data_IF_435191065339
#
_entry.id   IF_435191065339
#
_cell.length_a   1.000
_cell.length_b   1.000
_cell.length_c   1.000
_cell.angle_alpha   90.00
_cell.angle_beta   90.00
_cell.angle_gamma   90.00
#
_symmetry.space_group_name_H-M   'P 1'
#
loop_
_entity.id
_entity.type
_entity.pdbx_description
1 polymer ?
#
# COMPACT_ATOMS: atom_id res chain seq x y z
N UNK A 1 -21.62 -57.28 20.88
CA UNK A 1 -20.43 -57.26 21.11
C UNK A 1 -19.38 -57.78 20.40
N UNK A 2 -18.17 -56.51 19.32
CA UNK A 2 -17.50 -57.22 18.80
C UNK A 2 -16.77 -57.90 18.44
N UNK A 3 -15.91 -57.96 17.11
CA UNK A 3 -15.11 -57.36 16.03
C UNK A 3 -14.76 -58.02 15.02
N UNK A 4 -14.30 -57.75 13.87
CA UNK A 4 -13.07 -57.62 13.15
C UNK A 4 -13.09 -59.15 11.93
N UNK A 5 -13.21 -58.74 10.63
CA UNK A 5 -12.30 -58.74 9.63
C UNK A 5 -11.60 -59.60 8.94
N UNK A 6 -11.56 -59.67 7.29
CA UNK A 6 -10.44 -60.19 6.88
C UNK A 6 -11.13 -60.91 5.21
N UNK A 7 -11.52 -60.62 4.14
CA UNK A 7 -10.51 -59.68 3.02
C UNK A 7 -10.42 -61.46 1.82
N UNK A 8 -10.76 -61.00 0.64
CA UNK A 8 -10.80 -61.09 -0.62
C UNK A 8 -11.32 -60.39 -1.45
N UNK A 9 -11.35 -59.46 -1.96
CA UNK A 9 -10.88 -58.90 -3.23
C UNK A 9 -11.24 -59.64 -4.83
N UNK A 10 -11.30 -58.76 -5.54
CA UNK A 10 -11.34 -58.40 -7.20
C UNK A 10 -11.42 -57.43 -7.82
N UNK A 11 -9.82 -56.94 -8.29
CA UNK A 11 -10.04 -55.62 -9.14
C UNK A 11 -11.24 -55.62 -10.27
N UNK A 12 -11.23 -54.58 -10.35
CA UNK A 12 -11.53 -53.85 -11.52
C UNK A 12 -11.18 -52.63 -11.63
N UNK A 13 -10.19 -52.20 -12.54
CA UNK A 13 -9.54 -50.69 -13.49
C UNK A 13 -10.08 -50.05 -14.18
N UNK A 14 -10.91 -49.73 -13.64
CA UNK A 14 -11.13 -48.62 -15.27
C UNK A 14 -10.58 -47.17 -14.60
N UNK A 15 -9.51 -46.54 -15.73
CA UNK A 15 -8.92 -45.16 -15.38
C UNK A 15 -10.27 -44.69 -16.71
N UNK A 16 -10.70 -43.80 -16.15
CA UNK A 16 -10.93 -42.84 -16.99
C UNK A 16 -10.39 -41.92 -17.14
N UNK A 17 -9.07 -41.93 -17.87
CA UNK A 17 -8.42 -40.68 -18.37
C UNK A 17 -10.09 -39.56 -18.99
N UNK A 18 -10.36 -38.92 -18.36
CA UNK A 18 -11.38 -37.45 -19.30
C UNK A 18 -10.92 -36.61 -18.86
N UNK A 19 -9.93 -36.38 -19.81
CA UNK A 19 -9.47 -34.39 -19.74
C UNK A 19 -10.49 -33.63 -19.52
N UNK A 20 -9.96 -33.10 -18.11
CA UNK A 20 -10.91 -32.11 -17.45
C UNK A 20 -10.33 -31.14 -18.55
N UNK A 21 -10.84 -30.55 -19.88
CA UNK A 21 -10.88 -28.90 -20.62
C UNK A 21 -10.77 -27.82 -19.43
N UNK A 22 -9.71 -27.57 -19.64
CA UNK A 22 -9.38 -25.84 -19.14
C UNK A 22 -10.43 -25.00 -19.59
N UNK A 23 -11.94 -24.80 -19.09
CA UNK A 23 -12.38 -23.69 -19.07
C UNK A 23 -12.21 -22.79 -19.02
N UNK A 24 -10.85 -21.89 -19.36
CA UNK A 24 -10.54 -20.82 -19.06
C UNK A 24 -12.14 -20.05 -19.51
N UNK A 25 -12.66 -19.55 -18.37
CA UNK A 25 -13.56 -18.44 -18.32
C UNK A 25 -12.85 -16.88 -18.68
N UNK A 26 -13.18 -16.58 -19.75
CA UNK A 26 -13.00 -15.32 -20.73
C UNK A 26 -13.83 -14.72 -19.28
N UNK A 27 -13.51 -13.49 -18.82
CA UNK A 27 -13.42 -12.80 -17.48
C UNK A 27 -13.26 -11.46 -17.98
N UNK A 28 -14.92 -10.56 -18.43
CA UNK A 28 -14.11 -9.53 -19.04
C UNK A 28 -14.88 -8.42 -17.37
N UNK A 29 -13.77 -7.56 -17.65
CA UNK A 29 -13.90 -6.51 -15.80
C UNK A 29 -14.33 -5.00 -16.62
N UNK A 30 -15.85 -4.70 -16.10
CA UNK A 30 -16.38 -3.74 -16.84
C UNK A 30 -15.63 -2.16 -15.70
N UNK A 31 -15.20 -1.20 -16.28
CA UNK A 31 -15.02 -0.08 -15.81
C UNK A 31 -15.59 1.13 -15.73
N UNK A 32 -16.27 1.60 -15.06
CA UNK A 32 -16.75 3.13 -15.37
C UNK A 32 -15.32 3.78 -15.08
N UNK A 33 -14.91 4.69 -15.73
CA UNK A 33 -13.66 5.80 -15.15
C UNK A 33 -14.23 6.99 -15.82
N UNK A 34 -14.31 7.84 -14.48
CA UNK A 34 -14.31 9.38 -14.06
C UNK A 34 -13.42 9.84 -15.33
N UNK A 35 -14.02 11.02 -16.19
CA UNK A 35 -13.46 12.01 -16.90
C UNK A 35 -12.28 12.55 -15.99
N UNK A 36 -10.57 12.25 -16.79
CA UNK A 36 -9.58 12.89 -16.49
C UNK A 36 -9.55 14.21 -16.63
N UNK A 37 -9.18 15.39 -15.82
CA UNK A 37 -9.26 16.65 -15.80
C UNK A 37 -8.29 16.86 -17.05
N UNK A 38 -8.81 17.59 -18.07
CA UNK A 38 -8.15 18.68 -19.30
C UNK A 38 -6.47 18.78 -19.15
N UNK A 39 -6.31 19.18 -18.09
CA UNK A 39 -4.68 19.46 -17.67
C UNK A 39 -3.92 18.27 -17.62
N UNK A 40 -4.28 17.28 -17.11
CA UNK A 40 -3.71 15.88 -16.89
C UNK A 40 -3.83 14.99 -17.84
N UNK A 41 -4.56 15.17 -19.10
CA UNK A 41 -4.78 14.30 -19.87
C UNK A 41 -3.73 14.69 -20.87
N UNK A 42 -3.19 15.51 -20.58
CA UNK A 42 -1.68 15.94 -21.57
C UNK A 42 -0.36 14.92 -21.44
N UNK A 43 -0.33 14.48 -20.08
CA UNK A 43 0.60 14.07 -19.75
C UNK A 43 0.45 12.78 -19.18
N UNK A 44 -0.60 12.17 -19.27
CA UNK A 44 -1.77 10.91 -18.47
C UNK A 44 -2.23 9.79 -19.54
N UNK A 45 -2.60 10.15 -20.85
CA UNK A 45 -3.11 10.05 -21.89
C UNK A 45 -2.67 8.48 -21.93
N UNK A 46 -3.75 7.71 -22.26
CA UNK A 46 -3.73 6.25 -22.74
C UNK A 46 -2.80 5.55 -21.09
N UNK A 47 -2.76 6.27 -19.73
CA UNK A 47 -2.55 5.10 -18.81
C UNK A 47 -3.22 3.94 -18.44
N UNK A 48 -4.28 4.64 -18.32
CA UNK A 48 -5.34 2.84 -18.18
C UNK A 48 -5.37 1.86 -19.18
N UNK A 49 -5.48 2.09 -20.35
CA UNK A 49 -5.14 1.45 -21.39
C UNK A 49 -4.10 0.69 -21.01
N UNK A 50 -2.96 1.50 -21.04
CA UNK A 50 -1.65 0.82 -20.72
C UNK A 50 -1.55 -0.52 -19.06
N UNK A 51 -2.42 0.07 -18.21
CA UNK A 51 -2.24 -1.07 -17.09
C UNK A 51 -3.27 -2.12 -17.49
N UNK A 52 -4.18 -1.70 -18.08
CA UNK A 52 -5.28 -2.92 -18.66
C UNK A 52 -4.27 -4.09 -19.33
N UNK A 53 -3.95 -3.47 -20.26
CA UNK A 53 -3.37 -4.43 -21.15
C UNK A 53 -1.90 -5.27 -20.59
N UNK A 54 -1.12 -4.21 -19.55
CA UNK A 54 -0.33 -5.65 -18.94
C UNK A 54 -0.90 -6.75 -18.09
N UNK A 55 -2.39 -6.65 -17.33
CA UNK A 55 -2.57 -7.57 -17.26
C UNK A 55 -3.50 -8.53 -17.84
N UNK A 56 -3.96 -7.97 -19.04
CA UNK A 56 -4.96 -8.80 -20.14
C UNK A 56 -3.63 -10.02 -20.66
N UNK A 57 -1.96 -9.42 -20.83
CA UNK A 57 -1.24 -10.32 -21.16
C UNK A 57 -0.88 -11.46 -20.48
N UNK A 58 -0.92 -11.18 -19.52
CA UNK A 58 -0.58 -11.78 -17.73
C UNK A 58 -1.75 -13.19 -17.39
N UNK A 59 -2.82 -12.66 -18.24
CA UNK A 59 -3.96 -13.66 -17.54
C UNK A 59 -4.75 -14.13 -18.87
N UNK A 60 -4.14 -15.49 -19.31
CA UNK A 60 -5.05 -15.60 -20.15
C UNK A 60 -6.54 -15.79 -20.30
N UNK A 61 -7.54 -15.09 -21.07
CA UNK A 61 -9.10 -14.56 -21.28
C UNK A 61 -9.20 -13.55 -20.39
N UNK A 62 -8.10 -12.78 -19.52
CA UNK A 62 -9.19 -11.94 -18.94
C UNK A 62 -9.20 -10.39 -20.20
N UNK A 63 -10.50 -9.57 -19.94
CA UNK A 63 -10.16 -8.28 -20.77
C UNK A 63 -10.46 -7.21 -19.74
N UNK A 64 -9.94 -5.93 -20.14
CA UNK A 64 -10.76 -4.57 -19.41
C UNK A 64 -11.84 -4.30 -20.63
N UNK A 65 -13.07 -3.29 -20.13
CA UNK A 65 -13.55 -3.01 -20.88
C UNK A 65 -13.88 -1.40 -20.02
N UNK A 66 -14.37 -0.15 -20.60
CA UNK A 66 -14.92 0.88 -20.19
C UNK A 66 -16.32 1.09 -20.50
N UNK A 67 -17.13 1.23 -19.46
CA UNK A 67 -18.51 1.20 -19.45
C UNK A 67 -19.02 2.52 -19.50
N UNK A 68 -20.09 3.04 -19.98
CA UNK A 68 -20.99 4.69 -19.96
C UNK A 68 -21.44 4.71 -18.66
N UNK A 69 -21.90 3.86 -17.95
CA UNK A 69 -22.61 4.07 -16.52
C UNK A 69 -22.08 3.11 -15.29
N UNK A 70 -22.46 3.93 -14.06
CA UNK A 70 -21.91 3.00 -13.18
C UNK A 70 -22.47 1.85 -12.61
N UNK A 71 -23.57 1.59 -13.07
CA UNK A 71 -24.27 0.30 -12.82
C UNK A 71 -24.03 -0.63 -13.43
N UNK A 72 -23.30 -0.29 -14.90
CA UNK A 72 -22.90 -1.18 -15.65
C UNK A 72 -20.95 -1.67 -15.56
N UNK A 73 -20.34 -1.04 -14.00
CA UNK A 73 -19.72 -1.25 -13.80
C UNK A 73 -19.16 -2.43 -12.62
N UNK A 74 -17.75 -2.94 -12.63
CA UNK A 74 -17.74 -3.84 -11.39
C UNK A 74 -16.97 -3.05 -10.83
N UNK A 75 -16.31 -1.90 -11.25
CA UNK A 75 -15.76 -0.86 -10.37
C UNK A 75 -15.61 0.53 -10.90
N UNK A 76 -15.35 1.13 -9.86
CA UNK A 76 -15.05 2.65 -10.53
C UNK A 76 -14.01 3.27 -10.33
N UNK A 77 -13.48 3.71 -11.50
CA UNK A 77 -12.26 4.56 -11.53
C UNK A 77 -11.91 6.14 -11.03
N UNK A 78 -11.24 6.33 -10.05
CA UNK A 78 -11.19 7.86 -9.88
C UNK A 78 -9.65 8.91 -10.14
N UNK A 79 -9.63 9.86 -10.51
CA UNK A 79 -8.34 10.52 -11.04
C UNK A 79 -8.14 11.46 -9.72
N UNK A 80 -7.40 11.59 -8.69
CA UNK A 80 -7.06 12.47 -7.75
C UNK A 80 -5.78 13.20 -7.92
N UNK A 81 -5.07 14.78 -7.41
CA UNK A 81 -3.86 15.33 -6.85
C UNK A 81 -3.96 15.27 -5.57
N UNK A 82 -5.05 14.12 -4.87
CA UNK A 82 -4.52 14.56 -3.11
C UNK A 82 -5.99 13.53 -2.73
N UNK A 83 -5.39 12.22 -2.61
CA UNK A 83 -6.63 11.93 -1.55
C UNK A 83 -5.98 11.50 0.19
N UNK A 84 -6.92 12.72 0.62
CA UNK A 84 -6.04 12.51 2.32
C UNK A 84 -4.85 12.08 2.69
N UNK A 85 -4.72 11.24 3.52
CA UNK A 85 -3.71 10.90 4.13
C UNK A 85 -2.27 10.64 3.32
N UNK A 86 -2.06 11.14 1.94
CA UNK A 86 -0.76 11.35 1.14
C UNK A 86 -0.58 9.61 0.04
N UNK A 87 -1.93 8.88 0.27
CA UNK A 87 -1.69 7.49 -0.60
C UNK A 87 -1.77 7.87 -2.08
N UNK A 88 -0.79 6.98 -2.79
CA UNK A 88 -0.57 7.57 -4.43
C UNK A 88 -1.36 6.57 -5.15
N UNK A 89 -2.11 5.68 -4.76
CA UNK A 89 -3.23 4.79 -5.12
C UNK A 89 -3.85 4.14 -4.11
N UNK A 90 -4.98 3.62 -4.23
CA UNK A 90 -5.82 2.86 -3.28
C UNK A 90 -7.21 2.31 -4.27
N UNK A 91 -7.29 1.08 -3.92
CA UNK A 91 -8.57 -0.17 -3.87
C UNK A 91 -9.49 -0.52 -3.11
N UNK A 92 -10.45 0.09 -2.92
CA UNK A 92 -11.73 -0.06 -1.95
C UNK A 92 -12.76 -1.28 -2.54
N UNK A 93 -13.17 -2.10 -1.54
CA UNK A 93 -14.51 -2.91 -1.81
C UNK A 93 -15.25 -2.30 -1.25
N UNK A 94 -15.30 -1.39 -0.52
CA UNK A 94 -16.11 -0.47 0.33
C UNK A 94 -17.26 0.16 -0.75
N UNK A 95 -18.59 -0.80 -0.70
CA UNK A 95 -19.56 -0.13 -1.45
C UNK A 95 -20.48 1.18 -0.78
N UNK A 96 -20.34 1.47 0.31
CA UNK A 96 -20.96 2.61 1.49
C UNK A 96 -20.90 3.88 1.13
N UNK A 97 -20.35 3.83 -0.32
CA UNK A 97 -19.66 5.41 -1.25
C UNK A 97 -20.93 6.20 -2.35
N UNK A 98 -20.79 7.15 -2.48
CA UNK A 98 -21.70 7.44 -3.71
C UNK A 98 -21.85 6.82 -4.77
N UNK A 99 -20.88 5.74 -5.35
CA UNK A 99 -21.39 4.91 -6.19
C UNK A 99 -21.98 3.39 -5.77
N UNK A 100 -21.82 3.04 -4.87
CA UNK A 100 -22.86 2.11 -4.43
C UNK A 100 -21.97 0.98 -5.15
N UNK A 101 -20.50 1.23 -5.53
CA UNK A 101 -19.62 0.00 -6.12
C UNK A 101 -18.54 0.32 -5.78
N UNK A 102 -17.27 -1.21 -5.49
CA UNK A 102 -16.12 -0.63 -5.34
C UNK A 102 -14.95 0.73 -6.28
N UNK A 103 -14.46 1.30 -5.40
CA UNK A 103 -13.62 2.16 -6.53
C UNK A 103 -12.03 2.02 -6.13
N UNK A 104 -11.52 2.30 -7.67
CA UNK A 104 -9.72 2.85 -7.44
C UNK A 104 -9.61 4.08 -7.94
N UNK A 105 -8.93 4.67 -7.06
CA UNK A 105 -8.30 5.77 -6.85
C UNK A 105 -6.40 5.68 -7.25
N UNK A 106 -6.75 6.75 -8.40
CA UNK A 106 -4.97 6.95 -8.97
C UNK A 106 -4.48 8.29 -8.58
N UNK A 107 -3.71 8.49 -7.86
CA UNK A 107 -2.86 9.79 -7.73
C UNK A 107 -1.85 10.13 -8.71
N UNK A 108 -2.62 11.50 -9.40
CA UNK A 108 -1.53 11.91 -10.61
C UNK A 108 -0.79 13.16 -10.22
N UNK A 109 -0.70 13.60 -8.86
CA UNK A 109 0.06 14.64 -8.57
C UNK A 109 -0.46 14.90 -6.97
N UNK A 110 0.20 15.70 -6.10
CA UNK A 110 0.46 16.17 -5.37
C UNK A 110 0.60 17.18 -4.97
N UNK A 111 0.03 18.22 -3.72
CA UNK A 111 0.31 19.64 -3.40
C UNK A 111 1.55 19.21 -2.11
N UNK A 112 3.03 20.10 -2.75
CA UNK A 112 4.17 20.87 -2.10
C UNK A 112 4.07 22.31 -2.38
N UNK A 113 4.85 22.71 -0.94
CA UNK A 113 4.99 24.22 -1.01
C UNK A 113 4.34 25.15 -2.05
N UNK A 114 2.79 24.58 -1.53
CA UNK A 114 1.32 25.48 -2.09
C UNK A 114 1.59 25.31 -3.54
N UNK A 115 2.10 24.72 -3.99
CA UNK A 115 2.44 24.03 -5.33
C UNK A 115 1.61 22.51 -5.87
N UNK A 116 1.27 22.58 -7.11
CA UNK A 116 0.85 21.24 -7.53
C UNK A 116 1.77 20.51 -8.23
N UNK A 117 2.37 19.64 -7.53
CA UNK A 117 3.55 18.67 -8.81
C UNK A 117 2.78 17.25 -9.01
N UNK A 118 3.33 17.07 -10.80
CA UNK A 118 2.72 16.01 -11.20
C UNK A 118 3.63 14.63 -10.61
N UNK A 119 3.32 13.67 -10.95
CA UNK A 119 4.29 12.54 -10.66
C UNK A 119 4.43 12.18 -12.37
N UNK A 120 5.70 11.28 -12.57
CA UNK A 120 5.84 10.70 -13.64
C UNK A 120 4.97 9.78 -14.54
N UNK A 121 4.60 9.69 -16.13
CA UNK A 121 4.05 9.24 -16.52
C UNK A 121 4.07 7.41 -15.89
N UNK A 122 5.54 7.05 -16.00
CA UNK A 122 6.09 5.87 -15.34
C UNK A 122 5.24 4.96 -14.00
N UNK A 123 5.47 6.50 -12.81
CA UNK A 123 5.28 6.60 -11.49
C UNK A 123 3.54 6.10 -11.61
N UNK A 124 2.71 6.92 -12.22
CA UNK A 124 0.88 6.67 -12.48
C UNK A 124 1.22 5.09 -12.78
N UNK A 125 1.52 5.31 -13.69
CA UNK A 125 2.08 3.51 -14.15
C UNK A 125 1.78 2.58 -13.36
N UNK A 126 3.06 2.56 -12.95
CA UNK A 126 3.33 1.53 -11.92
C UNK A 126 2.00 1.46 -10.64
N UNK A 127 1.48 3.01 -10.01
CA UNK A 127 0.79 2.61 -9.22
C UNK A 127 -0.61 2.14 -9.98
N UNK A 128 -1.21 2.16 -11.21
CA UNK A 128 -2.12 2.12 -11.99
C UNK A 128 -2.15 1.12 -12.07
N UNK A 129 -1.27 -0.17 -12.64
CA UNK A 129 -0.88 -1.41 -12.25
C UNK A 129 -1.23 -2.19 -10.95
N UNK A 130 -1.01 -1.92 -10.22
CA UNK A 130 -0.64 -2.22 -8.66
C UNK A 130 -2.15 -2.23 -8.16
N UNK A 131 -3.50 -0.89 -8.33
CA UNK A 131 -4.14 -0.81 -8.10
C UNK A 131 -5.29 -1.79 -8.47
N UNK A 132 -5.02 -1.85 -9.77
CA UNK A 132 -5.46 -2.85 -10.89
C UNK A 132 -5.52 -4.36 -10.43
N UNK A 133 -4.17 -4.26 -10.24
CA UNK A 133 -4.54 -6.07 -9.36
C UNK A 133 -5.37 -6.31 -8.48
N UNK A 134 -4.87 -5.26 -7.04
CA UNK A 134 -6.02 -4.94 -6.23
C UNK A 134 -7.95 -5.19 -6.98
N UNK A 135 -8.11 -4.34 -7.65
CA UNK A 135 -9.31 -4.72 -8.37
C UNK A 135 -9.71 -5.95 -8.90
N UNK A 136 -8.51 -6.56 -9.69
CA UNK A 136 -8.51 -8.37 -9.92
C UNK A 136 -8.78 -9.11 -8.46
N UNK A 137 -8.66 -8.36 -7.48
CA UNK A 137 -8.37 -9.83 -5.54
C UNK A 137 -6.81 -9.81 -5.82
N UNK A 138 -5.97 -9.71 -6.61
CA UNK A 138 -4.51 -10.05 -5.96
C UNK A 138 -4.28 -9.32 -4.51
N UNK A 139 -3.46 -10.01 -3.35
CA UNK A 139 -2.84 -9.69 -2.51
C UNK A 139 -1.73 -8.98 -3.21
N UNK A 140 -0.84 -8.56 -2.24
CA UNK A 140 0.35 -7.90 -1.76
C UNK A 140 1.34 -9.12 -2.40
N UNK A 141 2.38 -9.18 -3.28
CA UNK A 141 3.52 -9.98 -3.52
C UNK A 141 4.72 -9.70 -2.82
N UNK A 142 5.64 -10.93 -1.92
CA UNK A 142 6.78 -10.90 -1.59
C UNK A 142 7.91 -10.54 -2.38
N UNK A 143 7.83 -10.93 -3.89
CA UNK A 143 8.65 -10.13 -4.64
C UNK A 143 8.99 -8.96 -5.41
N UNK A 144 9.78 -8.42 -5.56
CA UNK A 144 10.43 -7.32 -5.66
C UNK A 144 10.12 -6.61 -7.22
N UNK A 145 10.46 -7.33 -8.05
CA UNK A 145 9.78 -7.41 -9.06
C UNK A 145 8.49 -7.66 -9.84
N UNK A 146 7.59 -7.69 -8.84
CA UNK A 146 6.09 -8.46 -9.36
C UNK A 146 5.34 -6.83 -8.93
N UNK A 147 4.44 -6.67 -9.60
CA UNK A 147 3.58 -5.71 -10.22
C UNK A 147 2.55 -5.25 -8.66
N UNK A 148 2.65 -6.65 -8.48
CA UNK A 148 1.93 -6.37 -7.15
C UNK A 148 2.92 -6.39 -5.57
N UNK A 149 4.05 -5.96 -5.48
CA UNK A 149 5.12 -5.48 -4.71
C UNK A 149 4.54 -4.43 -3.82
N UNK A 150 4.71 -4.11 -2.29
CA UNK A 150 4.09 -3.32 -2.23
C UNK A 150 5.28 -2.05 -1.86
N UNK A 151 5.60 -1.51 -3.08
CA UNK A 151 6.81 -0.55 -3.04
C UNK A 151 6.11 0.70 -2.73
N UNK A 152 4.93 0.81 -3.16
CA UNK A 152 4.38 2.51 -3.40
C UNK A 152 3.01 2.43 -2.25
N UNK A 153 3.50 2.69 -1.38
CA UNK A 153 2.26 3.08 -0.37
C UNK A 153 2.25 4.39 0.09
N UNK A 154 3.14 5.01 0.44
CA UNK A 154 2.80 6.65 0.61
C UNK A 154 3.60 7.72 0.12
N UNK A 155 3.25 8.84 0.13
CA UNK A 155 4.07 9.69 -0.63
C UNK A 155 5.09 10.33 0.00
N UNK A 156 5.70 10.05 1.24
CA UNK A 156 6.94 10.61 2.26
C UNK A 156 8.00 9.70 1.84
N UNK A 157 7.69 8.09 1.33
CA UNK A 157 8.78 7.32 0.81
C UNK A 157 9.42 7.89 -0.31
N UNK A 158 8.87 8.62 -1.29
CA UNK A 158 9.18 9.42 -2.24
C UNK A 158 10.41 10.49 -1.87
N UNK A 159 10.14 10.74 -1.04
CA UNK A 159 11.04 12.52 -0.72
C UNK A 159 12.25 11.65 -0.25
N UNK A 160 12.47 10.38 0.26
CA UNK A 160 13.62 10.00 0.64
C UNK A 160 14.32 9.54 -0.78
N UNK A 161 13.86 9.17 -1.76
CA UNK A 161 14.25 8.52 -2.90
C UNK A 161 14.90 9.70 -4.18
N UNK A 162 14.00 10.31 -4.09
CA UNK A 162 14.37 11.73 -4.61
C UNK A 162 15.52 12.97 -3.88
N UNK A 163 16.04 12.94 -2.78
CA UNK A 163 16.64 13.24 -1.99
C UNK A 163 18.03 12.52 -1.91
N UNK A 164 18.01 10.76 -1.42
CA UNK A 164 18.90 10.23 -1.53
C UNK A 164 18.94 9.16 -2.78
N UNK A 165 19.07 9.65 -4.26
CA UNK A 165 19.51 8.50 -5.36
C UNK A 165 21.28 8.50 -5.11
N UNK A 166 21.50 8.21 -3.79
CA UNK A 166 22.47 7.20 -3.59
C UNK A 166 22.19 5.93 -3.92
N UNK A 167 22.31 5.48 -5.55
CA UNK A 167 22.39 4.13 -5.94
C UNK A 167 23.85 3.18 -5.13
N UNK A 168 23.59 3.10 -3.17
CA UNK A 168 24.56 2.24 -2.87
C UNK A 168 24.53 1.06 -3.63
N UNK A 169 25.25 0.27 -4.54
CA UNK A 169 25.65 -0.80 -4.57
C UNK A 169 25.69 -1.51 -2.71
N UNK A 170 24.71 -1.99 -2.42
CA UNK A 170 24.93 -2.74 -1.72
C UNK A 170 25.81 -4.31 -1.74
N UNK A 171 26.96 -3.79 -1.87
CA UNK A 171 27.34 -5.75 -2.17
C UNK A 171 27.43 -6.04 -0.36
N UNK A 172 27.13 -5.37 0.77
CA UNK A 172 27.47 -5.70 1.84
C UNK A 172 25.52 -5.57 2.82
N UNK A 173 24.51 -6.45 2.65
CA UNK A 173 23.70 -6.51 3.24
C UNK A 173 23.98 -6.48 5.03
N UNK A 174 24.81 -7.27 5.11
CA UNK A 174 24.45 -7.49 6.69
C UNK A 174 25.28 -5.52 7.17
N UNK A 175 25.93 -5.14 6.60
CA UNK A 175 26.21 -3.89 6.80
C UNK A 175 25.36 -2.85 6.91
N UNK A 176 24.63 -2.84 6.08
CA UNK A 176 23.25 -1.91 5.55
C UNK A 176 22.23 -2.48 6.60
N UNK A 177 21.73 -3.89 7.01
CA UNK A 177 20.99 -3.51 7.93
C UNK A 177 21.10 -3.28 9.28
N UNK A 178 22.46 -3.80 9.98
CA UNK A 178 22.86 -3.22 10.93
C UNK A 178 22.99 -1.82 11.23
N UNK A 179 23.41 -0.78 9.94
CA UNK A 179 23.06 0.72 10.36
C UNK A 179 21.86 0.99 9.92
N UNK A 180 20.61 0.31 9.84
CA UNK A 180 19.15 0.86 9.59
C UNK A 180 18.74 0.36 11.10
N UNK A 181 18.78 -0.70 11.54
CA UNK A 181 18.50 -1.52 12.76
C UNK A 181 19.38 -0.76 13.90
N UNK A 182 20.29 0.24 13.45
CA UNK A 182 20.70 1.27 14.77
C UNK A 182 19.60 1.58 14.83
N UNK A 183 19.85 3.31 13.63
CA UNK A 183 18.86 4.31 13.43
C UNK A 183 17.59 3.98 13.87
N UNK A 184 16.91 2.87 13.46
CA UNK A 184 15.55 2.58 13.87
C UNK A 184 15.39 2.33 15.33
N UNK A 185 15.95 1.77 15.94
CA UNK A 185 16.18 1.68 17.79
C UNK A 185 16.26 2.85 18.17
N UNK A 186 17.42 4.05 17.88
CA UNK A 186 17.44 5.08 18.48
C UNK A 186 17.32 6.11 18.08
N UNK A 187 15.69 5.53 17.17
CA UNK A 187 14.60 6.71 17.18
C UNK A 187 13.19 6.14 17.83
N UNK A 188 13.12 4.98 17.91
CA UNK A 188 11.57 4.21 18.21
C UNK A 188 11.74 4.44 19.91
N UNK A 189 12.76 4.19 20.71
CA UNK A 189 13.13 4.72 22.09
C UNK A 189 12.52 5.91 22.82
N UNK A 190 12.86 6.87 22.21
CA UNK A 190 12.71 8.40 22.30
C UNK A 190 11.34 8.99 22.38
N UNK A 191 10.58 7.95 21.20
CA UNK A 191 9.30 8.37 20.62
C UNK A 191 7.99 8.24 21.71
N UNK A 192 8.23 6.61 22.09
CA UNK A 192 7.28 5.89 23.31
C UNK A 192 6.95 7.73 24.42
N UNK A 193 7.85 7.93 24.47
CA UNK A 193 7.91 9.09 26.36
C UNK A 193 7.11 10.65 25.26
N UNK A 194 7.79 10.75 24.27
CA UNK A 194 6.90 11.87 23.52
C UNK A 194 5.63 11.84 22.79
N UNK A 195 5.17 10.24 22.52
CA UNK A 195 3.61 9.96 22.52
C UNK A 195 3.35 10.09 23.40
N UNK A 196 3.39 10.05 24.71
CA UNK A 196 2.53 10.29 26.05
C UNK A 196 2.52 11.22 26.61
N UNK A 197 3.84 12.23 26.27
CA UNK A 197 3.81 13.30 26.51
C UNK A 197 2.48 14.28 25.85
N UNK A 198 2.63 13.80 24.32
CA UNK A 198 1.95 14.83 23.64
C UNK A 198 0.57 14.15 24.26
N UNK A 199 -0.09 13.07 24.33
CA UNK A 199 -1.29 12.36 24.73
C UNK A 199 -1.55 13.84 26.23
N UNK A 200 -0.83 13.80 27.30
CA UNK A 200 -0.89 14.70 27.96
C UNK A 200 -1.30 16.18 27.49
N UNK A 201 -1.13 16.45 26.60
CA UNK A 201 -0.75 17.77 26.30
C UNK A 201 -2.04 18.37 26.03
N UNK A 202 -2.13 16.91 24.36
CA UNK A 202 -3.82 16.92 24.17
C UNK A 202 -4.93 16.75 25.05
N UNK A 203 -4.88 16.21 26.36
CA UNK A 203 -6.01 16.01 27.23
C UNK A 203 -6.16 17.15 27.44
N UNK A 204 -4.80 18.12 28.16
CA UNK A 204 -4.88 19.70 28.87
C UNK A 204 -5.26 20.73 27.81
N UNK A 205 -5.11 20.80 26.48
CA UNK A 205 -5.17 21.53 25.46
C UNK A 205 -6.95 22.09 25.60
N UNK A 206 -7.02 23.54 25.26
CA UNK A 206 -7.94 24.09 25.31
C UNK A 206 -8.27 24.34 23.50
N UNK A 207 -9.09 24.07 22.53
CA UNK A 207 -9.62 24.23 21.33
C UNK A 207 -10.73 24.82 20.94
N UNK A 208 -10.29 25.91 19.47
CA UNK A 208 -11.08 27.06 19.10
C UNK A 208 -12.55 26.30 18.59
N UNK A 209 -12.22 25.09 17.94
CA UNK A 209 -13.56 24.63 17.93
C UNK A 209 -13.19 23.04 17.88
N UNK A 210 -14.40 22.36 17.36
CA UNK A 210 -14.73 20.41 17.64
C UNK A 210 -13.59 20.52 16.37
N UNK A 211 -13.27 20.96 15.40
CA UNK A 211 -12.86 20.70 14.07
C UNK A 211 -11.31 20.66 14.39
N UNK A 212 -10.81 21.53 14.66
CA UNK A 212 -9.65 21.86 15.32
C UNK A 212 -8.77 20.80 16.44
N UNK A 213 -9.76 20.12 17.33
CA UNK A 213 -9.80 19.01 17.99
C UNK A 213 -9.60 17.83 17.44
N UNK A 214 -10.40 17.83 16.85
CA UNK A 214 -10.19 16.14 15.36
C UNK A 214 -9.28 16.23 14.68
N UNK A 215 -8.92 17.34 14.07
CA UNK A 215 -7.71 17.13 13.96
C UNK A 215 -6.31 17.10 14.32
N UNK A 216 -5.97 17.56 15.46
CA UNK A 216 -4.91 17.31 16.34
C UNK A 216 -5.05 15.90 16.76
N UNK A 217 -5.96 15.39 17.54
CA UNK A 217 -6.38 13.99 17.51
C UNK A 217 -6.00 12.65 16.43
N UNK A 218 -6.30 13.46 15.47
CA UNK A 218 -6.04 12.57 14.20
C UNK A 218 -4.44 12.51 14.11
N UNK A 219 -3.67 13.99 14.29
CA UNK A 219 -2.36 13.66 14.11
C UNK A 219 -1.78 12.96 15.53
N UNK A 220 -2.51 12.61 16.36
CA UNK A 220 -1.76 11.73 17.54
C UNK A 220 -2.00 10.31 17.57
N UNK A 221 -3.56 10.03 16.49
CA UNK A 221 -3.62 8.78 16.41
C UNK A 221 -2.52 7.82 14.79
N UNK A 222 -2.82 8.94 14.12
CA UNK A 222 -1.60 8.61 13.17
C UNK A 222 0.00 8.44 14.09
N UNK A 223 0.56 9.25 14.71
CA UNK A 223 1.89 9.11 15.30
C UNK A 223 1.56 7.54 16.29
N UNK A 224 0.87 7.26 16.44
CA UNK A 224 0.69 5.97 17.55
C UNK A 224 1.14 5.08 16.84
N UNK A 225 -0.01 4.63 15.50
CA UNK A 225 -0.03 3.70 14.38
C UNK A 225 1.42 3.85 14.00
N UNK A 226 1.95 4.43 13.42
CA UNK A 226 3.39 4.71 12.82
C UNK A 226 4.64 4.11 13.79
N UNK A 227 4.31 4.72 15.56
CA UNK A 227 5.05 4.20 16.12
C UNK A 227 4.87 2.62 16.68
N UNK A 228 3.79 1.60 16.39
CA UNK A 228 3.70 0.42 16.84
C UNK A 228 4.03 -0.39 15.21
N UNK A 229 4.20 0.24 14.08
CA UNK A 229 4.26 -0.55 13.43
C UNK A 229 5.72 0.16 12.49
N UNK A 230 6.64 1.05 13.25
CA UNK A 230 8.07 0.70 13.41
C UNK A 230 8.94 -0.59 14.46
N UNK A 231 8.23 -0.05 15.47
CA UNK A 231 8.09 -1.37 16.73
C UNK A 231 8.26 -2.69 16.09
N UNK A 232 7.12 -3.17 15.60
CA UNK A 232 6.71 -4.08 14.40
C UNK A 232 7.87 -4.60 13.78
N UNK A 233 7.80 -3.73 12.26
CA UNK A 233 9.31 -4.05 11.45
C UNK A 233 10.69 -4.17 12.04
N UNK A 234 11.06 -3.47 13.56
CA UNK A 234 12.28 -3.44 14.35
C UNK A 234 12.55 -4.91 14.96
N UNK A 235 11.17 -5.70 14.98
CA UNK A 235 11.56 -7.18 15.47
C UNK A 235 11.25 -7.94 14.43
N UNK A 236 10.83 -7.46 13.46
CA UNK A 236 10.81 -8.68 11.67
C UNK A 236 12.40 -8.27 11.43
N UNK A 237 12.63 -7.05 11.16
CA UNK A 237 14.26 -7.28 10.80
C UNK A 237 15.08 -7.79 11.52
N UNK A 238 15.45 -7.94 13.13
CA UNK A 238 15.50 -8.60 14.02
C UNK A 238 15.34 -10.51 13.28
N UNK A 239 14.25 -10.73 13.00
CA UNK A 239 14.26 -12.19 12.57
C UNK A 239 14.80 -12.67 11.95
N UNK A 240 15.02 -11.37 10.89
CA UNK A 240 15.49 -12.47 9.55
C UNK A 240 17.40 -11.77 10.01
N UNK A 241 17.94 -11.05 10.53
CA UNK A 241 18.90 -11.10 11.43
C UNK A 241 19.42 -12.87 11.44
N UNK A 242 18.58 -13.29 12.78
CA UNK A 242 18.75 -14.51 13.00
C UNK A 242 19.05 -15.49 12.24
N UNK A 243 18.06 -15.43 10.83
CA UNK A 243 18.00 -16.14 9.63
C UNK A 243 19.10 -16.09 8.55
N UNK A 244 19.96 -15.36 8.95
CA UNK A 244 21.00 -14.62 8.15
C UNK A 244 20.75 -13.97 6.74
N UNK A 245 19.30 -13.91 6.82
CA UNK A 245 18.50 -13.04 5.43
C UNK A 245 18.63 -11.50 5.89
N UNK A 246 20.18 -11.22 5.18
CA UNK A 246 20.36 -9.93 6.08
C UNK A 246 19.45 -8.70 4.54
N UNK A 247 19.28 -9.72 3.72
CA UNK A 247 18.70 -8.59 2.15
C UNK A 247 17.27 -7.83 3.24
N UNK A 248 16.44 -8.90 3.82
CA UNK A 248 15.02 -9.03 3.69
C UNK A 248 14.94 -7.99 5.44
N UNK A 249 16.31 -8.19 6.69
CA UNK A 249 16.71 -7.79 7.58
C UNK A 249 16.86 -6.03 7.11
N UNK A 250 17.36 -5.68 6.28
CA UNK A 250 17.73 -4.44 5.70
C UNK A 250 16.41 -4.12 5.21
N UNK A 251 15.61 -4.61 4.40
CA UNK A 251 14.47 -3.69 4.37
C UNK A 251 13.34 -3.74 5.11
N UNK A 252 12.82 -4.72 6.23
CA UNK A 252 12.42 -4.44 7.76
C UNK A 252 12.76 -3.20 8.36
N UNK A 253 14.45 -3.19 8.58
CA UNK A 253 15.28 -2.16 9.24
C UNK A 253 14.73 -0.80 8.66
N UNK A 254 14.91 -0.45 7.13
CA UNK A 254 14.74 0.49 6.77
C UNK A 254 13.19 1.36 6.89
N UNK A 255 12.26 0.31 6.95
CA UNK A 255 11.12 0.43 6.57
C UNK A 255 10.43 0.91 8.14
N UNK A 256 11.36 0.23 9.17
CA UNK A 256 10.76 0.53 10.56
C UNK A 256 11.46 2.12 10.73
N UNK A 257 12.80 2.47 10.61
CA UNK A 257 13.10 3.62 10.68
C UNK A 257 12.31 5.03 10.01
N UNK A 258 11.68 4.60 8.39
CA UNK A 258 10.91 5.46 7.91
C UNK A 258 9.69 5.66 9.03
N UNK A 259 9.18 4.74 9.04
CA UNK A 259 8.10 4.65 9.86
C UNK A 259 8.00 5.70 11.52
N UNK A 260 9.17 5.31 11.91
CA UNK A 260 9.89 6.13 13.06
C UNK A 260 9.82 7.85 13.28
N UNK A 261 10.15 8.03 11.98
CA UNK A 261 10.17 9.28 11.48
C UNK A 261 8.50 10.14 11.37
N UNK A 262 8.20 9.07 10.68
CA UNK A 262 6.85 9.34 10.45
C UNK A 262 6.14 9.67 11.74
N UNK A 263 5.99 8.80 13.00
CA UNK A 263 5.57 9.14 14.44
C UNK A 263 5.88 10.40 14.84
N UNK A 264 7.45 10.47 14.48
CA UNK A 264 8.28 11.61 15.14
C UNK A 264 7.38 13.33 14.80
N UNK A 265 7.22 13.41 13.18
CA UNK A 265 6.67 14.14 12.60
C UNK A 265 5.59 14.71 13.13
N UNK A 266 4.68 13.66 13.39
CA UNK A 266 3.02 13.55 13.79
C UNK A 266 3.40 14.57 15.56
N UNK A 267 3.62 13.72 16.35
CA UNK A 267 4.26 14.06 17.71
C UNK A 267 4.37 15.34 17.48
N UNK A 268 5.24 16.26 16.82
CA UNK A 268 5.99 17.50 16.89
C UNK A 268 4.65 17.95 16.02
N UNK A 269 3.97 17.91 15.23
CA UNK A 269 2.18 18.49 15.00
C UNK A 269 1.95 18.84 16.21
N UNK A 270 1.41 17.24 17.18
CA UNK A 270 0.38 17.61 17.99
C UNK A 270 1.30 18.42 19.00
N UNK A 271 2.34 18.43 19.39
CA UNK A 271 2.84 19.56 20.17
C UNK A 271 2.91 20.63 19.85
N UNK A 272 3.23 20.97 18.18
CA UNK A 272 3.36 22.78 18.30
C UNK A 272 1.53 23.15 18.47
N UNK A 273 0.37 22.21 18.18
CA UNK A 273 -0.69 22.88 18.41
C UNK A 273 -0.93 23.16 20.20
N UNK A 274 -0.40 22.48 21.02
CA UNK A 274 -0.15 22.13 22.93
C UNK A 274 0.83 23.64 23.39
N UNK A 275 1.60 24.25 22.01
CA UNK A 275 2.88 25.30 22.56
C UNK A 275 2.51 26.49 22.27
N UNK A 276 1.89 26.92 21.56
CA UNK A 276 1.18 28.47 21.16
C UNK A 276 0.28 28.98 21.84
N UNK A 277 -0.01 27.99 22.90
CA UNK A 277 -1.59 28.69 23.89
C UNK A 277 -1.45 28.63 25.17
#
# INVERSE_FOLDING_TARGET
MNRRIHYFAALAVMMLFGIASNTAYAETIHMYVEKMPQHWQKQFDGLLEEAAKYWEKKIPGLKFETVKFVDQSDFVVQWTSQHGEGKIGYYSEDTSNAYGKPTMAVTLGYFADKNLNLVSYEHALLVTKHELGHALGMPHSDNPDDAMYPTVDDYESLQIQSSQSVRISVNDWNAASGKYQKLSGETIIPLALLLDDAKVHLNSASFESQSEYDAVWMHYWWAKKYLVEAERLQIEGGSHVLESNYEESYHAFKSSYENALKAKQKIEQVLSYTKER
#
